data_IF_404246962421
#
_entry.id   IF_404246962421
#
_cell.length_a   1.000
_cell.length_b   1.000
_cell.length_c   1.000
_cell.angle_alpha   90.00
_cell.angle_beta   90.00
_cell.angle_gamma   90.00
#
_symmetry.space_group_name_H-M   'P 1'
#
loop_
_entity.id
_entity.type
_entity.pdbx_description
1 polymer ?
#
# COMPACT_ATOMS: atom_id res chain seq x y z
N UNK A 1 -2.01 -16.49 -11.04
CA UNK A 1 -1.29 -16.40 -9.83
C UNK A 1 -1.24 -14.20 -9.41
N UNK A 2 -2.67 -14.29 -8.40
CA UNK A 2 -2.85 -12.95 -8.01
C UNK A 2 -1.84 -11.79 -7.62
N UNK A 3 -2.09 -10.59 -7.88
CA UNK A 3 -1.03 -9.41 -7.36
C UNK A 3 -1.00 -9.92 -6.12
N UNK A 4 -2.34 -10.00 -5.21
CA UNK A 4 -2.33 -9.84 -3.48
C UNK A 4 -1.76 -11.05 -3.21
N UNK A 5 -2.02 -11.97 -3.65
CA UNK A 5 -0.78 -13.27 -3.59
C UNK A 5 0.18 -13.19 -3.26
N UNK A 6 0.48 -12.62 -4.16
CA UNK A 6 2.55 -12.55 -4.18
C UNK A 6 2.43 -11.52 -3.27
N UNK A 7 1.83 -10.38 -3.54
CA UNK A 7 2.15 -9.00 -2.05
C UNK A 7 1.99 -10.22 -0.74
N UNK A 8 0.94 -10.68 -0.67
CA UNK A 8 0.63 -11.31 1.16
C UNK A 8 2.05 -12.12 1.32
N UNK A 9 2.44 -13.18 0.01
CA UNK A 9 3.43 -14.02 0.32
C UNK A 9 4.76 -13.15 0.73
N UNK A 10 5.21 -12.38 0.10
CA UNK A 10 6.09 -11.24 -0.17
C UNK A 10 6.50 -10.38 1.31
N UNK A 11 5.47 -9.84 1.88
CA UNK A 11 5.24 -9.13 3.44
C UNK A 11 5.35 -10.11 4.28
N UNK A 12 4.79 -11.92 4.25
CA UNK A 12 4.97 -12.32 5.70
C UNK A 12 6.38 -12.62 6.57
N UNK A 13 7.31 -12.01 6.03
CA UNK A 13 8.84 -12.14 6.73
C UNK A 13 8.45 -11.07 7.01
N UNK A 14 8.39 -10.13 7.08
CA UNK A 14 8.23 -8.45 7.74
C UNK A 14 6.91 -8.37 8.73
N UNK A 15 6.36 -9.57 9.16
CA UNK A 15 5.14 -9.37 10.12
C UNK A 15 5.72 -10.58 11.39
N UNK A 16 5.26 -10.61 12.58
CA UNK A 16 5.43 -11.25 13.71
C UNK A 16 4.66 -12.66 13.30
N UNK A 17 4.98 -13.88 13.83
CA UNK A 17 4.99 -15.03 13.67
C UNK A 17 3.77 -15.00 14.18
N UNK A 18 2.76 -15.42 13.80
CA UNK A 18 1.17 -15.87 13.30
C UNK A 18 0.45 -14.41 13.66
N UNK A 19 0.65 -13.06 13.06
CA UNK A 19 0.36 -12.20 13.02
C UNK A 19 -0.64 -11.70 11.66
N UNK A 20 -1.39 -12.12 11.32
CA UNK A 20 -2.95 -12.11 10.41
C UNK A 20 -3.00 -10.83 9.58
N UNK A 21 -2.86 -11.17 8.27
CA UNK A 21 -3.12 -10.35 7.38
C UNK A 21 -4.88 -10.02 7.32
N UNK A 22 -5.43 -8.72 7.16
CA UNK A 22 -6.22 -8.44 7.05
C UNK A 22 -6.74 -7.87 5.52
N UNK A 23 -6.03 -7.32 5.19
CA UNK A 23 -5.65 -7.16 4.23
C UNK A 23 -4.57 -6.71 3.80
N UNK A 24 -4.45 -6.80 2.51
CA UNK A 24 -3.11 -6.11 1.75
C UNK A 24 -3.12 -6.00 0.35
N UNK A 25 -2.35 -4.56 -0.08
CA UNK A 25 -2.45 -3.61 -1.05
C UNK A 25 -1.50 -2.92 -1.47
N UNK A 26 -0.96 -2.40 -2.85
CA UNK A 26 -0.13 -1.56 -3.40
C UNK A 26 -0.49 -0.28 -3.61
N UNK A 27 0.55 0.32 -3.52
CA UNK A 27 0.34 2.15 -3.37
C UNK A 27 2.02 2.21 -4.44
N UNK A 28 2.13 3.75 -4.19
CA UNK A 28 2.90 4.78 -5.51
C UNK A 28 3.11 5.72 -5.01
N UNK A 29 4.21 6.28 -4.76
CA UNK A 29 4.61 7.37 -4.15
C UNK A 29 4.56 8.80 -4.89
N UNK A 30 4.74 8.66 -6.23
CA UNK A 30 4.93 9.75 -7.33
C UNK A 30 3.20 9.30 -8.09
N UNK A 31 2.91 10.96 -8.36
CA UNK A 31 1.42 11.63 -9.15
C UNK A 31 1.36 10.68 -10.45
N UNK A 32 0.20 10.48 -10.83
CA UNK A 32 0.61 9.91 -11.77
C UNK A 32 0.41 11.60 -12.95
N UNK A 33 0.09 12.14 -12.59
CA UNK A 33 0.10 13.55 -13.02
C UNK A 33 1.59 13.75 -13.46
N UNK A 34 2.26 13.48 -12.85
CA UNK A 34 3.90 13.50 -13.10
C UNK A 34 4.63 13.57 -14.48
N UNK A 35 4.27 12.35 -15.05
CA UNK A 35 4.66 11.40 -16.20
C UNK A 35 3.75 12.71 -17.26
N UNK A 36 2.69 13.13 -16.99
CA UNK A 36 2.41 14.36 -18.08
C UNK A 36 2.79 15.62 -17.92
N UNK A 37 3.54 16.10 -17.19
CA UNK A 37 4.24 17.46 -16.63
C UNK A 37 5.41 17.10 -16.84
N UNK A 38 6.48 15.81 -16.88
CA UNK A 38 7.64 15.73 -16.69
C UNK A 38 8.32 15.08 -17.55
N UNK A 39 7.36 14.02 -18.16
CA UNK A 39 7.86 13.10 -19.08
C UNK A 39 7.71 11.52 -18.20
N UNK A 40 7.57 10.51 -18.64
CA UNK A 40 7.49 9.02 -18.00
C UNK A 40 8.59 8.87 -17.52
N UNK A 41 10.06 9.33 -18.19
CA UNK A 41 11.23 8.81 -17.75
C UNK A 41 11.66 9.14 -16.00
N UNK A 42 11.21 10.66 -16.39
CA UNK A 42 11.20 11.58 -14.92
C UNK A 42 10.37 10.98 -13.83
N UNK A 43 8.84 9.99 -13.85
CA UNK A 43 8.29 9.89 -13.33
C UNK A 43 8.54 8.50 -13.18
N UNK A 44 9.22 7.69 -13.82
CA UNK A 44 10.20 6.45 -13.35
C UNK A 44 10.72 6.20 -12.59
N UNK A 45 11.60 7.23 -12.60
CA UNK A 45 13.00 7.56 -11.83
C UNK A 45 12.30 7.94 -10.62
N UNK A 46 11.14 8.79 -10.23
CA UNK A 46 11.01 9.24 -8.95
C UNK A 46 10.06 8.32 -8.16
N UNK A 47 9.33 7.90 -8.74
CA UNK A 47 8.67 6.91 -8.26
C UNK A 47 9.08 5.29 -7.81
N UNK A 48 8.34 5.65 -6.58
CA UNK A 48 8.49 4.23 -5.64
C UNK A 48 6.91 3.31 -5.48
N UNK A 49 6.89 2.06 -5.83
CA UNK A 49 6.18 1.28 -5.44
C UNK A 49 5.85 0.94 -3.19
N UNK A 50 4.66 0.73 -3.12
CA UNK A 50 4.75 0.26 -1.63
C UNK A 50 3.66 -1.16 -1.28
N UNK A 51 3.95 -1.78 -0.70
CA UNK A 51 3.26 -2.65 0.01
C UNK A 51 2.49 -2.06 1.32
N UNK A 52 1.46 -2.23 1.58
CA UNK A 52 0.65 -2.03 2.70
C UNK A 52 -0.09 -3.06 3.21
N UNK A 53 0.46 -3.93 4.55
CA UNK A 53 -0.06 -5.16 5.42
C UNK A 53 -1.03 -4.47 6.35
N UNK A 54 -2.08 -4.82 6.30
CA UNK A 54 -3.16 -4.14 7.47
C UNK A 54 -3.40 -5.57 8.03
N UNK A 55 -2.56 -5.28 9.63
CA UNK A 55 -2.99 -6.60 10.44
C UNK A 55 -4.01 -5.77 11.67
N UNK A 56 -3.85 -6.88 12.47
CA UNK A 56 -5.61 -6.51 14.06
C UNK A 56 -4.21 -5.46 14.38
N UNK A 57 -3.18 -4.99 14.81
CA UNK A 57 -2.83 -4.15 15.91
C UNK A 57 -1.76 -3.43 15.01
N UNK A 58 -1.88 -2.93 14.01
CA UNK A 58 -0.97 -2.00 13.17
C UNK A 58 -1.13 -1.93 11.61
N UNK A 59 -0.57 -1.27 10.66
CA UNK A 59 -0.68 -1.36 9.35
C UNK A 59 1.01 -1.17 9.06
N UNK A 60 1.71 -2.04 8.31
CA UNK A 60 2.97 -2.25 7.91
C UNK A 60 2.93 -1.50 6.28
N UNK A 61 4.09 -0.56 6.60
CA UNK A 61 4.18 0.26 4.89
C UNK A 61 5.13 -0.43 4.55
N UNK A 62 5.72 -1.18 3.22
CA UNK A 62 6.86 -1.92 2.91
C UNK A 62 7.14 -1.33 1.46
N UNK A 63 8.21 -1.19 1.31
CA UNK A 63 9.27 -0.94 0.69
C UNK A 63 9.20 -2.03 -0.83
N UNK A 64 8.41 -1.48 -2.12
CA UNK A 64 8.48 -2.35 -2.95
C UNK A 64 9.57 -2.42 -4.09
N UNK A 65 10.13 -1.32 -4.00
CA UNK A 65 11.31 -0.83 -5.22
C UNK A 65 10.53 0.07 -6.12
N UNK A 66 11.35 0.12 -7.32
CA UNK A 66 10.92 1.04 -8.80
C UNK A 66 9.80 0.46 -9.79
N UNK A 67 10.42 -1.25 -9.87
CA UNK A 67 9.92 -1.99 -10.86
C UNK A 67 8.52 -2.48 -10.74
N UNK A 68 7.85 -2.91 -9.90
CA UNK A 68 6.80 -3.80 -9.31
C UNK A 68 6.59 -3.16 -7.58
N UNK A 69 4.89 -3.81 -7.30
CA UNK A 69 4.84 -3.91 -5.94
C UNK A 69 4.51 -4.96 -5.55
N UNK A 70 5.11 -6.38 -6.10
CA UNK A 70 4.96 -7.86 -5.93
C UNK A 70 6.21 -8.08 -4.37
N UNK A 71 6.97 -7.41 -4.62
CA UNK A 71 8.24 -8.26 -3.70
C UNK A 71 8.57 -6.86 -2.97
N UNK A 72 7.68 -7.09 -1.26
CA UNK A 72 8.50 -6.70 -0.51
C UNK A 72 9.89 -6.54 -0.22
N UNK A 73 10.59 -5.17 0.03
CA UNK A 73 12.04 -5.13 0.18
C UNK A 73 12.86 -4.68 1.53
N UNK A 74 11.79 -4.12 2.35
CA UNK A 74 12.26 -3.61 4.00
C UNK A 74 10.47 -2.87 4.24
N UNK A 75 10.94 -2.60 5.54
CA UNK A 75 9.57 -1.80 6.08
C UNK A 75 9.98 -0.64 6.24
N UNK A 76 8.93 0.72 5.36
CA UNK A 76 9.54 1.99 5.55
C UNK A 76 8.70 2.89 6.71
N UNK A 77 7.67 1.91 7.62
CA UNK A 77 6.68 3.09 8.81
C UNK A 77 6.12 1.92 8.60
N UNK A 78 5.23 2.15 10.04
CA UNK A 78 4.09 1.84 10.19
C UNK A 78 3.06 2.74 10.90
N UNK A 79 2.07 2.41 10.32
CA UNK A 79 0.63 3.55 10.76
C UNK A 79 -0.03 2.93 11.75
N UNK A 80 -0.92 3.76 13.04
CA UNK A 80 -1.63 2.82 13.80
C UNK A 80 -3.04 2.12 13.28
N UNK A 81 -3.20 1.17 13.92
CA UNK A 81 -4.01 0.50 13.49
C UNK A 81 -5.39 0.97 12.78
N UNK A 82 -6.02 2.21 13.79
CA UNK A 82 -7.47 3.08 13.82
C UNK A 82 -6.91 3.80 12.63
N UNK A 83 -5.77 3.96 11.40
CA UNK A 83 -5.81 4.30 10.42
C UNK A 83 -6.69 4.05 9.22
N UNK A 84 -7.86 5.03 9.10
CA UNK A 84 -8.95 4.39 7.78
C UNK A 84 -8.33 5.11 6.66
N UNK A 85 -8.59 3.88 5.87
CA UNK A 85 -7.92 3.66 4.36
C UNK A 85 -8.49 4.20 3.44
N UNK A 86 -10.26 4.07 3.77
CA UNK A 86 -11.08 4.53 2.63
C UNK A 86 -11.96 5.51 3.24
N UNK A 87 -13.15 6.20 2.44
CA UNK A 87 -13.19 4.83 1.11
C UNK A 87 -12.43 5.85 -0.30
N UNK A 88 -12.48 4.96 -0.81
CA UNK A 88 -11.73 5.58 -1.87
C UNK A 88 -12.37 6.37 -3.11
N UNK A 89 -12.00 7.41 -3.84
CA UNK A 89 -12.95 8.63 -4.71
C UNK A 89 -12.03 8.33 -5.79
N UNK A 90 -12.98 8.86 -7.21
CA UNK A 90 -12.05 8.74 -8.06
C UNK A 90 -11.77 7.47 -8.60
N UNK A 91 -10.48 7.51 -9.17
CA UNK A 91 -9.37 6.58 -9.56
C UNK A 91 -8.02 6.47 -8.62
N UNK A 92 -7.92 7.85 -7.96
CA UNK A 92 -6.90 7.14 -7.00
C UNK A 92 -7.06 7.69 -5.50
N UNK A 93 -6.53 7.16 -4.69
CA UNK A 93 -6.83 7.82 -3.37
C UNK A 93 -5.41 7.95 -2.86
N UNK A 94 -5.49 9.25 -1.52
CA UNK A 94 -4.04 9.45 -1.07
C UNK A 94 -4.48 9.21 0.50
N UNK A 95 -3.25 8.38 0.80
CA UNK A 95 -2.96 7.90 2.26
C UNK A 95 -1.96 8.40 2.57
N UNK A 96 -1.77 9.55 3.63
CA UNK A 96 -0.65 10.31 4.15
C UNK A 96 0.05 9.31 5.51
N UNK A 97 1.38 8.69 4.84
CA UNK A 97 2.10 7.81 5.48
C UNK A 97 3.86 8.14 6.00
N UNK A 98 4.05 8.26 7.08
CA UNK A 98 5.28 8.71 7.03
C UNK A 98 6.17 9.56 6.68
N UNK A 99 5.16 10.81 6.30
CA UNK A 99 5.51 11.52 5.84
C UNK A 99 5.58 11.77 3.87
N UNK A 100 5.25 10.57 3.81
CA UNK A 100 4.98 10.63 2.32
C UNK A 100 3.54 10.31 1.88
N UNK A 101 2.79 10.30 0.66
CA UNK A 101 1.41 10.93 0.45
C UNK A 101 1.78 9.12 -0.60
N UNK A 102 0.84 8.29 -0.14
CA UNK A 102 0.96 6.82 -0.89
C UNK A 102 -0.58 6.83 -1.74
N UNK A 103 -0.64 6.80 -2.88
CA UNK A 103 -1.88 6.77 -4.12
C UNK A 103 -2.17 5.46 -4.50
N UNK A 104 -3.36 4.84 -3.95
CA UNK A 104 -4.05 3.75 -4.16
C UNK A 104 -4.64 4.02 -5.08
N UNK A 105 -4.37 2.52 -6.04
CA UNK A 105 -5.35 2.60 -7.45
C UNK A 105 -6.95 1.98 -7.19
N UNK A 106 -7.70 2.49 -7.51
CA UNK A 106 -9.00 2.17 -7.83
C UNK A 106 -9.27 0.30 -7.77
N UNK A 107 -8.19 -0.09 -8.29
CA UNK A 107 -8.37 -1.54 -8.31
C UNK A 107 -8.20 -1.98 -6.77
N UNK A 108 -7.77 -1.50 -6.41
CA UNK A 108 -7.23 -1.73 -4.60
C UNK A 108 -8.36 -1.35 -3.44
N UNK A 109 -9.56 -0.70 -4.19
CA UNK A 109 -10.83 0.24 -3.07
C UNK A 109 -11.32 -1.03 -2.16
N UNK A 110 -11.50 -2.30 -2.91
CA UNK A 110 -12.28 -3.29 -2.30
C UNK A 110 -11.27 -3.58 -0.86
N UNK A 111 -9.84 -3.59 -1.05
CA UNK A 111 -8.73 -3.62 0.09
C UNK A 111 -8.90 -2.81 0.91
N UNK A 112 -9.40 -1.40 0.92
CA UNK A 112 -9.41 -0.63 1.55
C UNK A 112 -10.92 -0.41 2.40
N UNK A 113 -11.68 -0.86 1.85
CA UNK A 113 -12.77 -1.09 2.19
C UNK A 113 -13.02 -2.34 3.04
N UNK A 114 -12.11 -3.53 2.94
CA UNK A 114 -11.95 -4.72 3.50
C UNK A 114 -11.45 -4.25 5.22
N UNK A 115 -10.20 -3.40 4.97
CA UNK A 115 -9.57 -2.92 6.35
C UNK A 115 -10.49 -2.08 6.99
N UNK A 116 -11.10 -1.52 6.33
CA UNK A 116 -12.01 -0.02 7.27
C UNK A 116 -12.82 -1.12 8.03
N UNK A 117 -13.40 -2.26 7.00
CA UNK A 117 -14.83 -2.73 7.82
C UNK A 117 -14.08 -3.78 8.86
N UNK A 118 -12.77 -4.48 8.79
CA UNK A 118 -12.10 -5.29 10.54
C UNK A 118 -11.82 -4.23 10.99
N UNK A 119 -12.00 -2.95 10.86
CA UNK A 119 -11.27 -1.96 12.02
C UNK A 119 -12.48 -1.79 12.92
N UNK A 120 -13.66 -1.38 12.14
CA UNK A 120 -15.16 -1.62 12.72
C UNK A 120 -15.93 -2.53 13.77
N UNK A 121 -15.22 -4.11 12.90
CA UNK A 121 -15.81 -5.36 13.38
C UNK A 121 -14.86 -5.29 15.00
N UNK A 122 -14.12 -4.90 15.11
CA UNK A 122 -13.09 -5.18 16.23
C UNK A 122 -13.68 -4.41 17.68
#
# INVERSE_FOLDING_TARGET
>A
MALRDAMRESAAPYLRPGEPIQAVFGAQTASPLLAGLTGVFVFLNLNRYRILAVTPTRIVVLDAGKTSMKQARGVVTELPRSTRMGPGTGVWQQIPAGGEKLRVHRRFYKDLDAADAALAAA
#
